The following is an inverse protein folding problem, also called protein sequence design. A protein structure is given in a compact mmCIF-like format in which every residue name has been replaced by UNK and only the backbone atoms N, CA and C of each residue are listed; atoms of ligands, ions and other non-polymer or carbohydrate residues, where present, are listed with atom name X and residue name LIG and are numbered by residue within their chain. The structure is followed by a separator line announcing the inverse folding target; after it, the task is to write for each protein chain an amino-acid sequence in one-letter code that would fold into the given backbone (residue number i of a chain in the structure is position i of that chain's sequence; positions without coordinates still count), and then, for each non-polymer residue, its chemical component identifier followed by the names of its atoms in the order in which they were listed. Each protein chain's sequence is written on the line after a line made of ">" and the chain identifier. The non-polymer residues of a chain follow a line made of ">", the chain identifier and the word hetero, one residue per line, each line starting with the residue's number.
data_IF_247231188137
#
_entry.id   IF_247231188137
#
_cell.length_a   1.000
_cell.length_b   1.000
_cell.length_c   1.000
_cell.angle_alpha   90.00
_cell.angle_beta   90.00
_cell.angle_gamma   90.00
#
_symmetry.space_group_name_H-M   'P 1'
#
loop_
_entity.id
_entity.type
_entity.pdbx_description
1 polymer ?
#
# COMPACT_ATOMS: atom_id res chain seq x y z
N UNK A 1 -1.68 -11.49 -5.25
CA UNK A 1 -0.57 -11.85 -4.19
C UNK A 1 -0.61 -10.22 -3.73
N UNK A 2 -0.56 -10.43 -2.20
CA UNK A 2 -0.57 -8.68 -0.74
C UNK A 2 0.08 -8.06 -1.27
N UNK A 3 0.04 -6.47 -1.42
CA UNK A 3 0.78 -6.21 -1.48
C UNK A 3 1.91 -6.10 -0.61
N UNK A 4 2.18 -6.49 1.07
CA UNK A 4 2.34 -6.43 2.10
C UNK A 4 2.94 -8.27 2.22
N UNK A 5 3.46 -8.73 2.14
CA UNK A 5 3.98 -10.20 2.05
C UNK A 5 3.61 -10.52 3.23
N UNK A 6 2.76 -11.18 3.76
CA UNK A 6 3.00 -12.15 5.61
C UNK A 6 1.40 -11.60 6.09
N UNK A 7 0.70 -10.88 4.79
CA UNK A 7 -0.41 -10.48 5.45
C UNK A 7 -1.38 -11.53 4.96
N UNK A 8 -1.94 -11.82 5.81
CA UNK A 8 -3.19 -12.68 5.19
C UNK A 8 -4.44 -12.49 4.36
N UNK A 9 -4.87 -11.35 5.01
CA UNK A 9 -6.27 -10.79 4.18
C UNK A 9 -6.03 -9.21 3.88
N UNK A 10 -5.82 -9.34 2.73
CA UNK A 10 -5.56 -7.65 2.16
C UNK A 10 -6.63 -7.28 1.38
N UNK A 11 -7.13 -6.04 1.85
CA UNK A 11 -8.30 -5.08 1.20
C UNK A 11 -7.64 -3.78 -0.01
N UNK A 12 -7.70 -4.41 -0.77
CA UNK A 12 -7.32 -2.63 -2.51
C UNK A 12 -8.74 -2.11 -2.00
N UNK A 13 -8.50 -1.44 -3.47
CA UNK A 13 -9.53 -0.22 -3.12
C UNK A 13 -10.64 -0.47 -4.07
N UNK A 14 -10.90 -1.82 -4.12
CA UNK A 14 -11.88 -2.01 -4.93
C UNK A 14 -13.06 -2.67 -4.32
N UNK A 15 -12.39 -2.88 -2.77
CA UNK A 15 -13.15 -3.48 -1.87
C UNK A 15 -13.80 -2.21 -0.94
N UNK A 16 -13.12 -0.81 -1.26
CA UNK A 16 -14.23 -0.16 -0.12
C UNK A 16 -14.14 1.42 -0.87
N UNK A 17 -13.43 1.89 -1.57
CA UNK A 17 -13.10 3.29 -2.41
C UNK A 17 -14.29 3.26 -3.10
N UNK A 18 -15.34 4.73 -3.28
CA UNK A 18 -16.18 5.17 -3.95
C UNK A 18 -15.34 6.04 -5.50
N UNK A 19 -15.56 4.91 -6.20
CA UNK A 19 -15.02 5.41 -7.25
C UNK A 19 -15.12 6.95 -8.19
N UNK A 20 -16.25 7.77 -7.74
CA UNK A 20 -16.08 9.25 -7.79
C UNK A 20 -15.33 10.10 -6.78
N UNK A 21 -14.73 9.32 -6.25
CA UNK A 21 -13.65 10.33 -5.28
C UNK A 21 -12.63 9.46 -4.80
N UNK A 22 -11.96 9.38 -6.37
CA UNK A 22 -10.63 8.19 -6.06
C UNK A 22 -9.76 9.15 -5.15
N UNK A 23 -8.75 8.10 -4.93
CA UNK A 23 -7.68 8.42 -3.98
C UNK A 23 -6.44 8.89 -4.26
N UNK A 24 -6.48 10.39 -4.41
CA UNK A 24 -5.20 11.13 -4.64
C UNK A 24 -3.94 11.71 -3.70
N UNK A 25 -3.65 11.99 -4.42
CA UNK A 25 -2.11 12.77 -3.68
C UNK A 25 -0.55 12.83 -4.22
N UNK A 26 -0.17 13.85 -3.83
CA UNK A 26 1.57 13.86 -4.31
C UNK A 26 2.25 12.17 -4.35
N UNK A 27 2.87 11.97 -5.14
CA UNK A 27 3.80 10.88 -4.97
C UNK A 27 4.61 10.60 -3.39
N UNK A 28 4.75 9.55 -2.99
CA UNK A 28 5.69 8.95 -1.76
C UNK A 28 7.33 9.29 -2.15
N UNK A 29 8.16 9.69 -1.48
CA UNK A 29 9.31 9.51 -2.03
C UNK A 29 9.96 8.63 -0.82
N UNK A 30 10.54 7.33 -1.49
CA UNK A 30 10.96 6.48 -0.55
C UNK A 30 12.03 6.51 0.31
N UNK A 31 13.07 7.63 -0.21
CA UNK A 31 14.47 7.73 0.24
C UNK A 31 14.39 8.61 1.53
N UNK A 32 13.00 9.49 1.58
CA UNK A 32 12.91 10.09 2.69
C UNK A 32 11.77 9.21 3.52
N UNK A 33 11.47 8.24 3.65
CA UNK A 33 11.18 7.29 4.94
C UNK A 33 11.99 7.21 6.14
N UNK A 34 11.95 7.59 7.11
CA UNK A 34 12.95 7.28 8.31
C UNK A 34 11.74 6.69 9.42
N UNK A 35 10.36 7.02 9.68
CA UNK A 35 9.64 6.84 10.91
C UNK A 35 8.06 6.62 10.09
N UNK A 36 7.36 5.36 11.13
CA UNK A 36 6.72 4.38 10.76
C UNK A 36 5.47 4.97 11.75
N UNK A 37 4.41 5.48 11.87
CA UNK A 37 3.15 6.38 12.65
C UNK A 37 2.24 5.39 12.53
N UNK A 38 1.96 5.13 13.76
CA UNK A 38 0.71 4.55 14.48
C UNK A 38 -0.35 5.94 14.87
N UNK A 39 -1.91 5.15 14.24
CA UNK A 39 -2.85 6.01 14.84
C UNK A 39 -3.92 4.68 15.08
N UNK A 40 -4.99 5.45 15.85
CA UNK A 40 -6.05 4.93 16.23
C UNK A 40 -7.61 5.98 15.45
N UNK A 41 -8.12 5.16 15.24
CA UNK A 41 -9.78 5.76 15.27
C UNK A 41 -10.53 6.84 16.47
N UNK A 42 -10.24 6.21 17.14
CA UNK A 42 -10.93 6.58 18.76
C UNK A 42 -12.64 6.64 18.44
N UNK A 43 -12.96 5.92 17.28
CA UNK A 43 -14.61 5.07 17.12
C UNK A 43 -14.80 4.22 18.11
N UNK A 44 -15.98 4.07 19.22
CA UNK A 44 -16.14 3.50 20.35
C UNK A 44 -17.65 2.36 19.93
N UNK A 45 -18.23 2.95 18.14
CA UNK A 45 -19.08 2.09 17.54
C UNK A 45 -18.16 1.17 16.88
N UNK A 46 -16.85 0.63 16.97
CA UNK A 46 -16.09 -0.26 16.15
C UNK A 46 -15.84 -1.49 16.64
N UNK A 47 -16.04 -1.34 18.20
CA UNK A 47 -15.44 -2.60 18.84
C UNK A 47 -16.42 -2.49 19.96
N UNK A 48 -17.41 -3.36 20.25
CA UNK A 48 -18.51 -3.13 21.18
C UNK A 48 -17.97 -4.51 22.17
N UNK A 49 -17.37 -5.18 21.72
CA UNK A 49 -16.76 -6.85 22.70
C UNK A 49 -17.53 -7.82 21.81
N UNK A 50 -17.83 -7.91 19.90
CA UNK A 50 -17.89 -8.76 19.38
C UNK A 50 -17.57 -8.00 18.21
N UNK A 51 -16.01 -8.42 17.47
CA UNK A 51 -15.71 -8.21 16.52
C UNK A 51 -15.98 -8.56 15.42
N UNK A 52 -16.97 -9.68 15.71
CA UNK A 52 -17.66 -10.80 14.24
C UNK A 52 -18.89 -9.98 13.73
N UNK A 53 -19.63 -9.04 14.24
CA UNK A 53 -20.83 -7.76 14.24
C UNK A 53 -20.59 -7.02 13.30
N UNK A 54 -19.31 -6.42 13.17
CA UNK A 54 -18.89 -5.06 12.68
C UNK A 54 -18.03 -5.18 11.38
N UNK A 55 -17.20 -6.50 10.92
CA UNK A 55 -16.65 -6.76 10.42
C UNK A 55 -17.48 -6.26 8.76
N UNK A 56 -18.61 -6.58 8.73
CA UNK A 56 -19.43 -6.58 7.09
C UNK A 56 -19.60 -4.89 6.69
N UNK A 57 -19.08 -4.03 7.60
CA UNK A 57 -19.41 -2.33 7.91
C UNK A 57 -18.21 -1.75 7.88
N UNK A 58 -16.66 -2.42 7.87
CA UNK A 58 -15.45 -1.73 7.72
C UNK A 58 -15.56 -1.26 6.35
N UNK A 59 -16.15 -1.43 5.09
CA UNK A 59 -16.00 -0.69 3.56
C UNK A 59 -16.90 0.16 3.56
N UNK A 60 -17.88 0.47 4.81
CA UNK A 60 -18.56 1.46 4.72
C UNK A 60 -18.52 2.55 5.33
N UNK A 61 -17.61 2.13 6.55
CA UNK A 61 -16.55 2.76 7.74
C UNK A 61 -15.68 3.62 6.82
N UNK A 62 -15.10 2.86 6.26
CA UNK A 62 -14.04 3.46 5.42
C UNK A 62 -14.53 4.37 4.37
N UNK A 63 -15.53 4.09 3.36
CA UNK A 63 -16.04 4.94 2.60
C UNK A 63 -16.55 6.39 3.29
N UNK A 64 -17.06 6.27 4.55
CA UNK A 64 -17.80 7.53 5.27
C UNK A 64 -16.22 8.23 5.67
N UNK A 65 -15.01 7.63 5.81
CA UNK A 65 -13.37 7.95 6.16
C UNK A 65 -13.47 9.28 4.98
N UNK A 66 -13.52 8.48 3.87
CA UNK A 66 -12.98 9.09 2.57
C UNK A 66 -13.97 10.28 2.23
N UNK A 67 -15.08 10.25 2.63
CA UNK A 67 -16.15 11.51 2.36
C UNK A 67 -15.72 12.26 3.43
N UNK A 68 -16.10 12.33 4.43
CA UNK A 68 -14.91 13.25 5.35
C UNK A 68 -13.60 14.05 5.15
N UNK A 69 -12.67 12.66 5.00
CA UNK A 69 -11.58 13.68 4.33
C UNK A 69 -11.85 14.80 3.13
N UNK A 70 -12.76 13.66 2.06
CA UNK A 70 -12.59 14.77 0.60
C UNK A 70 -13.57 16.05 0.92
N UNK A 71 -14.90 15.67 1.42
CA UNK A 71 -15.77 17.49 1.69
C UNK A 71 -15.31 18.16 2.98
N UNK A 72 -14.37 17.85 3.63
CA UNK A 72 -14.42 18.59 4.54
C UNK A 72 -12.92 19.33 5.21
N UNK A 73 -11.70 18.32 4.51
CA UNK A 73 -10.54 18.74 4.60
C UNK A 73 -10.12 18.93 3.13
N UNK A 74 -10.59 18.31 1.99
CA UNK A 74 -9.96 19.04 0.57
C UNK A 74 -9.30 18.25 0.27
N UNK A 75 -8.95 16.90 0.66
CA UNK A 75 -7.78 16.02 0.64
C UNK A 75 -8.45 14.26 0.67
N UNK A 76 -7.87 13.13 0.14
CA UNK A 76 -8.20 11.82 0.09
C UNK A 76 -8.13 11.29 1.61
N UNK A 77 -8.07 10.35 2.34
CA UNK A 77 -8.21 9.63 3.58
C UNK A 77 -6.75 10.05 4.08
N UNK A 78 -6.14 10.56 5.38
CA UNK A 78 -4.31 10.81 5.75
C UNK A 78 -3.47 9.59 5.51
N UNK A 79 -4.18 8.43 5.68
CA UNK A 79 -3.47 7.21 6.17
C UNK A 79 -2.87 6.59 4.68
N UNK A 80 -1.59 5.78 4.71
CA UNK A 80 -1.41 4.91 3.97
C UNK A 80 -2.50 3.76 3.89
N UNK A 81 -2.24 3.20 5.59
CA UNK A 81 -3.01 1.63 5.46
C UNK A 81 -3.78 2.35 6.40
N UNK A 82 -5.25 1.10 6.70
CA UNK A 82 -5.31 0.65 8.09
C UNK A 82 -5.48 -0.44 8.25
N UNK A 83 -5.40 -0.68 9.39
CA UNK A 83 -5.36 -2.36 9.85
C UNK A 83 -6.76 -2.24 10.80
N UNK A 84 -7.43 -3.59 10.77
CA UNK A 84 -8.66 -3.88 11.78
C UNK A 84 -8.45 -5.25 12.61
N UNK A 85 -9.41 -5.09 13.60
CA UNK A 85 -9.17 -6.26 15.10
C UNK A 85 -8.50 -7.80 14.19
N UNK A 86 -9.51 -8.11 13.03
CA UNK A 86 -9.07 -9.35 12.44
C UNK A 86 -8.06 -9.63 11.94
N UNK A 87 -7.11 -8.57 12.07
CA UNK A 87 -5.75 -8.47 11.23
C UNK A 87 -6.06 -8.13 9.37
N UNK A 88 -7.04 -8.00 9.30
CA UNK A 88 -6.95 -7.17 7.66
C UNK A 88 -6.50 -6.20 7.37
N UNK A 89 -5.85 -5.65 6.40
CA UNK A 89 -4.71 -4.80 6.35
C UNK A 89 -5.62 -3.91 5.05
N UNK A 90 -6.31 -2.72 5.09
CA UNK A 90 -6.69 -2.76 4.13
C UNK A 90 -5.71 -1.12 3.03
N UNK A 91 -5.92 -0.81 2.11
CA UNK A 91 -4.97 -0.32 1.62
C UNK A 91 -5.43 1.19 1.45
N UNK A 92 -5.60 2.52 1.48
CA UNK A 92 -5.49 3.17 1.92
C UNK A 92 -5.25 4.41 0.88
N UNK A 93 -4.14 5.22 0.84
CA UNK A 93 -2.78 5.89 0.35
C UNK A 93 -2.00 4.58 -0.30
N UNK A 94 -1.59 3.68 0.32
CA UNK A 94 -0.29 2.81 -0.10
C UNK A 94 0.55 3.35 -0.19
N UNK A 95 1.65 2.10 -0.25
CA UNK A 95 3.29 2.85 -0.66
C UNK A 95 3.46 3.94 -1.60
N UNK A 96 2.44 4.19 -2.51
CA UNK A 96 2.29 5.05 -3.77
C UNK A 96 2.29 6.35 -3.36
N UNK A 97 1.73 6.82 -2.42
CA UNK A 97 1.08 8.49 -2.28
C UNK A 97 1.58 9.03 -0.77
N UNK A 98 1.92 10.06 -1.12
CA UNK A 98 2.68 10.04 0.36
C UNK A 98 1.02 10.62 1.38
N UNK A 99 1.57 10.12 2.51
CA UNK A 99 0.21 10.27 3.89
C UNK A 99 0.18 12.03 4.44
N UNK A 100 -1.26 12.28 4.98
CA UNK A 100 -1.44 13.39 5.07
C UNK A 100 -1.86 13.13 6.72
N UNK A 101 -1.57 12.44 7.33
CA UNK A 101 -2.43 12.41 8.63
C UNK A 101 -1.05 12.92 9.77
N UNK A 102 0.15 13.57 9.49
CA UNK A 102 1.58 13.92 10.23
C UNK A 102 1.78 15.21 9.88
N UNK A 103 0.99 15.63 10.07
CA UNK A 103 1.42 17.31 9.83
C UNK A 103 2.86 17.90 9.93
N UNK A 104 3.47 18.45 9.05
CA UNK A 104 4.78 18.42 9.19
C UNK A 104 6.09 17.37 8.66
N UNK A 105 5.38 16.30 8.76
CA UNK A 105 6.36 14.90 9.16
C UNK A 105 5.65 13.89 7.61
N UNK A 106 4.53 14.86 7.21
CA UNK A 106 4.46 13.64 5.82
C UNK A 106 5.08 13.10 5.03
N UNK A 107 5.71 13.98 4.42
CA UNK A 107 7.14 13.48 3.35
C UNK A 107 8.12 12.26 4.08
N UNK A 108 8.18 12.36 5.38
CA UNK A 108 9.00 11.20 5.63
C UNK A 108 8.25 10.08 6.42
N UNK A 109 7.10 10.12 6.44
CA UNK A 109 6.63 9.34 7.26
C UNK A 109 5.41 8.35 6.16
N UNK A 110 5.52 6.67 6.92
CA UNK A 110 4.47 5.74 6.58
C UNK A 110 3.22 6.22 7.59
N UNK A 111 1.80 6.16 7.66
CA UNK A 111 0.98 6.34 8.51
C UNK A 111 -0.10 4.82 9.00
N UNK A 112 -0.06 4.63 9.87
CA UNK A 112 -1.07 3.67 9.69
C UNK A 112 -2.53 3.57 11.07
N UNK A 113 -3.71 3.47 10.22
CA UNK A 113 -5.25 3.80 11.49
C UNK A 113 -4.93 2.34 11.85
N UNK A 114 -4.95 1.95 12.76
CA UNK A 114 -5.42 0.70 13.90
C UNK A 114 -6.87 1.13 13.94
N UNK A 115 -8.00 -0.26 13.58
CA UNK A 115 -9.09 0.23 13.65
C UNK A 115 -9.56 -0.53 15.23
N UNK A 116 -9.41 0.86 16.18
CA UNK A 116 -9.60 -0.09 17.81
C UNK A 116 -9.95 1.60 18.11
N UNK A 117 -10.61 1.06 19.56
CA UNK A 117 -10.72 2.34 20.52
C UNK A 117 -9.84 2.76 20.94
N UNK A 118 -9.97 3.78 21.55
CA UNK A 118 -8.32 4.75 22.32
C UNK A 118 -8.08 4.31 23.69
N UNK A 119 -8.82 3.48 23.90
CA UNK A 119 -7.81 2.77 25.43
C UNK A 119 -7.50 1.15 25.26
N UNK A 120 -8.05 1.10 23.80
CA UNK A 120 -7.77 -0.53 23.93
C UNK A 120 -6.58 -1.11 23.11
N UNK A 121 -5.90 -2.19 23.51
CA UNK A 121 -4.60 -3.10 22.84
C UNK A 121 -4.90 -3.20 21.84
N UNK A 122 -4.57 -3.20 20.34
CA UNK A 122 -4.65 -4.22 18.98
C UNK A 122 -4.65 -5.47 19.46
N UNK A 123 -5.46 -6.81 18.91
CA UNK A 123 -5.37 -7.73 19.07
C UNK A 123 -4.13 -8.50 18.05
N UNK A 124 -4.15 -9.38 18.45
CA UNK A 124 -2.42 -10.34 18.29
C UNK A 124 -2.43 -10.55 16.83
N UNK A 125 -4.03 -10.65 15.89
CA UNK A 125 -3.69 -10.50 14.61
C UNK A 125 -3.81 -9.24 14.07
N UNK A 126 -3.90 -7.98 14.53
CA UNK A 126 -3.89 -6.72 14.20
C UNK A 126 -2.31 -6.14 14.36
N UNK A 127 -1.83 -7.17 15.27
CA UNK A 127 -0.14 -6.36 15.85
C UNK A 127 0.32 -7.15 14.37
N UNK A 128 0.76 -8.62 14.01
CA UNK A 128 1.03 -9.52 13.24
C UNK A 128 1.19 -8.66 11.94
N UNK A 129 -0.36 -8.29 11.78
CA UNK A 129 -0.07 -7.28 10.07
C UNK A 129 0.48 -6.22 10.31
N UNK A 130 0.29 -5.46 11.31
CA UNK A 130 1.61 -3.74 11.58
C UNK A 130 2.32 -4.43 11.68
N UNK A 131 2.56 -5.38 11.96
CA UNK A 131 4.25 -5.71 11.71
C UNK A 131 4.92 -6.04 10.93
N UNK A 132 3.75 -6.80 9.81
CA UNK A 132 4.18 -7.13 8.21
C UNK A 132 4.16 -5.71 7.26
N UNK A 133 3.22 -4.52 7.50
CA UNK A 133 3.13 -3.69 6.69
C UNK A 133 4.59 -2.83 7.34
N UNK A 134 4.88 -2.99 8.26
CA UNK A 134 5.86 -2.09 8.80
C UNK A 134 7.19 -2.71 8.09
N UNK A 135 7.17 -4.23 8.48
CA UNK A 135 8.45 -4.80 7.36
C UNK A 135 8.68 -4.48 6.07
N UNK A 136 7.58 -4.59 5.40
CA UNK A 136 6.92 -3.83 3.84
C UNK A 136 7.91 -2.02 3.60
N UNK A 137 7.44 -1.59 4.68
CA UNK A 137 8.16 -0.20 4.51
C UNK A 137 9.70 -0.20 4.83
N UNK A 138 9.98 -0.66 5.36
CA UNK A 138 11.76 -0.87 5.82
C UNK A 138 12.07 -1.94 4.34
N UNK A 139 11.87 -2.68 3.86
CA UNK A 139 12.07 -3.67 3.21
C UNK A 139 12.60 -2.69 1.58
N UNK A 140 11.05 -1.10 1.53
CA UNK A 140 10.92 -0.61 0.70
C UNK A 140 12.03 0.49 0.25
N UNK A 141 12.05 1.10 1.60
CA UNK A 141 13.03 2.53 1.81
C UNK A 141 14.41 1.76 2.24
N UNK A 142 14.59 0.42 2.08
CA UNK A 142 16.58 -0.08 2.24
C UNK A 142 16.77 0.65 3.82
N UNK A 143 15.85 0.60 4.42
CA UNK A 143 16.77 0.55 6.03
C UNK A 143 15.19 0.66 6.96
N UNK A 144 15.95 0.57 8.43
CA UNK A 144 14.87 0.62 9.68
C UNK A 144 14.36 1.99 9.67
N UNK A 145 13.53 1.97 10.30
CA UNK A 145 12.27 2.77 10.50
C UNK A 145 12.02 3.41 12.04
N UNK A 146 12.18 4.53 12.54
CA UNK A 146 11.86 4.49 13.86
C UNK A 146 9.87 4.31 13.85
N UNK A 147 9.53 3.62 14.88
CA UNK A 147 8.03 3.22 14.97
C UNK A 147 7.86 4.19 16.45
N UNK A 148 6.74 4.98 15.68
CA UNK A 148 6.35 5.99 17.28
C UNK A 148 5.06 6.25 16.95
N UNK A 149 4.29 6.51 18.33
CA UNK A 149 3.01 6.70 18.13
C UNK A 149 2.83 8.39 17.46
N UNK A 150 1.32 8.99 16.93
CA UNK A 150 1.42 10.05 16.74
C UNK A 150 1.52 10.79 17.43
N UNK A 151 1.63 11.13 19.01
CA UNK A 151 1.07 11.34 20.23
C UNK A 151 2.85 12.54 20.57
N UNK A 152 3.84 11.36 19.30
CA UNK A 152 5.34 11.78 19.92
C UNK A 152 5.90 12.47 18.62
N UNK A 153 5.19 13.09 17.04
CA UNK A 153 5.22 13.67 16.40
C UNK A 153 4.45 14.91 16.08
N UNK A 154 3.49 14.99 17.07
CA UNK A 154 2.06 15.42 17.14
C UNK A 154 1.79 15.97 18.77
N UNK A 155 0.85 17.31 18.69
CA UNK A 155 0.12 17.47 19.72
C UNK A 155 -1.36 16.42 19.63
N UNK A 156 -0.98 15.34 20.17
CA UNK A 156 -2.16 14.64 20.51
C UNK A 156 -2.18 13.72 21.37
N UNK A 157 -3.21 13.37 21.73
CA UNK A 157 -3.41 11.94 22.37
C UNK A 157 -3.54 10.57 21.57
N UNK A 158 -3.11 10.62 20.18
CA UNK A 158 -3.03 9.31 19.42
C UNK A 158 -2.01 9.13 19.57
N UNK A 159 -1.90 7.56 19.73
CA UNK A 159 -2.82 6.28 19.36
C UNK A 159 -3.81 5.88 20.62
N UNK A 160 -3.83 6.31 21.47
CA UNK A 160 -4.44 5.69 22.72
C UNK A 160 -3.13 4.90 23.75
N UNK A 161 -3.85 5.09 25.07
CA UNK A 161 -2.89 4.28 25.56
C UNK A 161 -2.34 2.96 25.27
N UNK A 162 -3.22 1.86 24.64
CA UNK A 162 -3.25 0.51 24.86
C UNK A 162 -2.07 -0.11 23.71
N UNK A 163 -2.19 1.20 22.16
CA UNK A 163 -1.31 0.94 21.42
C UNK A 163 0.30 1.47 21.45
N UNK A 164 0.24 2.65 22.61
CA UNK A 164 1.62 3.52 22.95
C UNK A 164 2.16 1.83 23.80
N UNK A 165 1.22 1.55 25.05
CA UNK A 165 1.90 0.13 25.71
C UNK A 165 2.70 -0.60 25.14
N UNK A 166 1.66 -1.28 23.86
CA UNK A 166 2.59 -2.38 22.72
C UNK A 166 3.06 -2.20 22.15
N UNK A 167 3.89 -0.84 21.74
CA UNK A 167 4.78 -0.39 21.03
C UNK A 167 5.45 0.02 22.07
N UNK A 168 5.78 0.36 23.50
CA UNK A 168 6.89 0.74 24.67
C UNK A 168 6.92 -0.79 25.13
N UNK A 169 6.33 -1.57 24.91
CA UNK A 169 6.44 -3.74 25.32
C UNK A 169 6.98 -4.12 24.50
N UNK A 170 7.26 -3.80 22.66
CA UNK A 170 8.18 -3.65 22.05
C UNK A 170 7.24 -4.76 21.35
N UNK A 171 6.37 -5.39 21.62
CA UNK A 171 5.23 -6.79 21.09
C UNK A 171 5.14 -6.38 18.76
N UNK A 172 4.91 -4.72 18.98
CA UNK A 172 4.66 -3.99 17.57
C UNK A 172 6.70 -4.17 17.18
N UNK A 173 6.85 -5.21 16.27
CA UNK A 173 8.64 -4.71 16.52
C UNK A 173 8.34 -5.81 14.68
N UNK A 174 8.74 -5.44 13.58
CA UNK A 174 8.98 -6.61 12.82
C UNK A 174 9.88 -7.89 13.60
N UNK A 175 9.38 -8.95 13.46
CA UNK A 175 10.74 -9.75 13.09
C UNK A 175 11.86 -9.60 12.27
N UNK A 176 13.17 -8.90 13.35
CA UNK A 176 14.22 -8.68 12.28
C UNK A 176 14.13 -9.45 11.16
N UNK A 177 13.92 -9.37 9.76
CA UNK A 177 13.90 -9.68 8.50
C UNK A 177 15.24 -10.15 8.39
N UNK A 178 15.31 -11.35 8.27
CA UNK A 178 16.46 -12.03 7.79
C UNK A 178 17.36 -11.18 7.16
N UNK A 179 18.35 -10.97 7.56
CA UNK A 179 19.34 -10.26 7.06
C UNK A 179 19.51 -9.84 5.56
N UNK A 180 19.08 -9.08 5.20
CA UNK A 180 18.76 -8.64 3.91
C UNK A 180 20.26 -8.80 3.22
N UNK A 181 20.42 -9.48 2.19
CA UNK A 181 21.36 -10.53 1.18
C UNK A 181 22.02 -9.14 1.35
N UNK A 182 23.28 -9.49 1.47
CA UNK A 182 24.29 -8.30 1.14
C UNK A 182 24.12 -7.26 0.51
N UNK A 183 24.04 -6.01 0.48
CA UNK A 183 24.33 -5.11 -0.38
C UNK A 183 24.23 -5.37 -1.50
N UNK A 184 23.51 -5.40 -2.57
CA UNK A 184 24.15 -6.14 -4.32
C UNK A 184 25.21 -5.04 -4.46
N UNK A 185 26.15 -5.48 -5.03
CA UNK A 185 27.53 -4.42 -5.79
C UNK A 185 26.81 -3.44 -6.59
N UNK A 186 27.18 -2.12 -6.27
CA UNK A 186 26.75 -0.96 -7.16
C UNK A 186 26.28 -1.70 -8.34
N UNK A 187 24.85 -2.02 -8.82
CA UNK A 187 25.07 -2.06 -9.98
C UNK A 187 25.46 -1.23 -11.41
N UNK A 188 25.63 -1.91 -12.43
CA UNK A 188 25.79 -0.69 -13.68
C UNK A 188 25.22 -0.75 -14.60
N UNK A 189 24.96 0.32 -15.11
CA UNK A 189 23.87 0.57 -16.05
C UNK A 189 23.62 -0.66 -16.70
N UNK A 190 24.35 -1.82 -17.27
CA UNK A 190 24.04 -2.79 -18.07
C UNK A 190 23.41 -4.09 -17.44
N UNK A 191 23.82 -3.93 -16.03
CA UNK A 191 23.67 -4.56 -15.46
C UNK A 191 21.81 -4.70 -14.60
N UNK A 192 21.55 -3.43 -14.65
CA UNK A 192 20.06 -3.09 -14.59
C UNK A 192 18.98 -3.33 -15.89
N UNK A 193 19.70 -3.58 -16.88
CA UNK A 193 18.59 -3.73 -17.60
C UNK A 193 19.09 -5.07 -18.56
N UNK A 194 19.86 -6.18 -17.55
CA UNK A 194 19.52 -7.22 -17.85
C UNK A 194 18.99 -7.86 -16.60
N UNK A 195 19.00 -7.51 -15.67
CA UNK A 195 17.66 -7.42 -14.20
C UNK A 195 16.72 -7.16 -14.20
N UNK A 196 16.37 -6.07 -15.30
CA UNK A 196 14.93 -5.84 -15.99
C UNK A 196 13.94 -6.49 -16.70
N UNK A 197 15.09 -7.05 -17.81
CA UNK A 197 14.55 -8.09 -19.02
C UNK A 197 14.67 -9.20 -18.54
N UNK A 198 15.64 -9.66 -17.16
CA UNK A 198 15.61 -11.42 -16.45
C UNK A 198 13.71 -11.41 -16.04
N UNK A 199 13.10 -9.70 -15.42
CA UNK A 199 11.80 -9.89 -14.31
C UNK A 199 10.79 -9.50 -15.50
N UNK A 200 11.25 -9.27 -16.36
CA UNK A 200 10.13 -8.73 -17.30
C UNK A 200 9.28 -9.73 -17.99
N UNK A 201 7.80 -9.45 -18.19
CA UNK A 201 6.90 -10.00 -18.81
C UNK A 201 6.28 -8.94 -18.96
N UNK A 202 5.76 -9.84 -20.70
CA UNK A 202 4.80 -8.88 -21.65
C UNK A 202 2.66 -9.40 -20.82
N UNK A 203 2.28 -8.96 -20.52
CA UNK A 203 0.75 -9.17 -20.23
C UNK A 203 -0.25 -8.58 -20.80
N UNK A 204 -1.14 -9.42 -21.41
CA UNK A 204 -2.28 -9.30 -22.26
C UNK A 204 -3.73 -9.28 -21.44
N UNK A 205 -4.47 -7.53 -21.53
CA UNK A 205 -5.36 -7.64 -20.64
C UNK A 205 -6.33 -8.22 -21.47
N UNK A 206 -7.59 -9.35 -20.76
CA UNK A 206 -8.40 -10.09 -21.50
C UNK A 206 -9.77 -9.74 -22.14
N UNK A 207 -9.90 -8.20 -21.79
CA UNK A 207 -10.79 -7.33 -21.99
C UNK A 207 -10.32 -6.57 -23.25
N UNK A 208 -9.55 -6.28 -22.91
CA UNK A 208 -9.37 -5.10 -24.25
C UNK A 208 -8.16 -5.30 -24.69
N UNK A 209 -7.53 -6.63 -25.29
CA UNK A 209 -6.39 -7.03 -25.23
C UNK A 209 -4.90 -5.98 -25.05
N UNK A 210 -5.11 -4.98 -24.66
CA UNK A 210 -3.82 -4.58 -24.77
C UNK A 210 -3.02 -5.14 -23.73
N UNK A 211 -1.80 -4.41 -24.18
CA UNK A 211 -0.56 -5.79 -23.56
C UNK A 211 0.39 -4.62 -22.79
N UNK A 212 1.34 -4.93 -21.91
CA UNK A 212 1.66 -4.12 -20.97
C UNK A 212 2.93 -4.68 -20.57
N UNK A 213 4.07 -4.25 -20.44
CA UNK A 213 5.67 -4.63 -19.94
C UNK A 213 5.47 -4.48 -18.51
N UNK A 214 5.81 -5.55 -17.59
CA UNK A 214 5.72 -5.70 -16.15
C UNK A 214 7.00 -6.08 -15.72
N UNK A 215 7.68 -5.76 -14.67
CA UNK A 215 8.46 -6.71 -14.19
C UNK A 215 8.08 -6.31 -12.82
N UNK A 216 8.85 -7.71 -11.68
CA UNK A 216 9.04 -7.84 -10.11
C UNK A 216 9.22 -6.07 -9.81
N UNK A 217 10.21 -5.43 -10.20
CA UNK A 217 10.74 -3.87 -9.08
C UNK A 217 9.82 -2.99 -9.71
N UNK A 218 8.50 -3.27 -9.71
CA UNK A 218 7.15 -2.12 -9.56
C UNK A 218 7.01 -1.74 -11.05
N UNK A 219 7.05 -1.59 -12.12
CA UNK A 219 6.90 -1.59 -13.07
C UNK A 219 6.35 -1.64 -14.35
N UNK A 220 5.42 -1.18 -14.83
CA UNK A 220 4.23 -1.43 -15.62
C UNK A 220 3.77 0.05 -16.76
N UNK A 221 4.34 -0.83 -17.52
CA UNK A 221 3.84 0.58 -19.09
C UNK A 221 3.22 -0.09 -20.30
N UNK A 222 2.57 0.43 -20.75
CA UNK A 222 1.75 0.20 -21.98
C UNK A 222 2.19 0.33 -23.13
N UNK A 223 2.74 -0.81 -24.07
CA UNK A 223 3.43 -1.20 -24.95
C UNK A 223 2.41 -1.22 -26.63
N UNK A 224 2.98 -1.54 -27.44
CA UNK A 224 2.60 -0.90 -28.33
C UNK A 224 3.09 -2.69 -29.06
N UNK A 225 2.66 -2.63 -30.67
CA UNK A 225 2.84 -3.96 -31.77
C UNK A 225 4.50 -3.99 -31.65
N UNK A 226 4.95 -2.80 -31.72
CA UNK A 226 6.73 -2.48 -32.44
C UNK A 226 6.84 -2.49 -31.02
N UNK A 227 6.82 -2.10 -30.05
CA UNK A 227 7.78 -2.49 -28.75
C UNK A 227 7.33 -3.95 -28.31
N UNK A 228 6.03 -4.59 -28.79
CA UNK A 228 6.33 -5.68 -28.23
C UNK A 228 6.63 -6.70 -28.92
N UNK A 229 7.17 -7.15 -30.12
CA UNK A 229 8.11 -7.09 -31.10
C UNK A 229 9.39 -7.31 -30.55
N UNK A 230 10.09 -5.82 -30.25
CA UNK A 230 11.28 -5.58 -29.77
C UNK A 230 11.23 -6.46 -28.56
N UNK A 231 10.79 -6.46 -27.09
CA UNK A 231 11.07 -7.06 -26.25
C UNK A 231 10.96 -8.65 -26.46
N UNK A 232 10.19 -9.16 -27.24
CA UNK A 232 10.29 -10.70 -27.88
C UNK A 232 11.23 -11.21 -28.14
N UNK A 233 11.51 -9.91 -28.95
CA UNK A 233 13.61 -10.24 -29.76
C UNK A 233 14.42 -9.93 -28.39
N UNK A 234 14.09 -9.59 -27.36
CA UNK A 234 15.47 -9.55 -26.37
C UNK A 234 14.93 -10.46 -25.13
N UNK A 235 13.66 -11.63 -25.58
CA UNK A 235 13.73 -12.77 -24.83
C UNK A 235 12.86 -12.57 -23.76
N UNK A 236 12.19 -11.25 -23.64
CA UNK A 236 10.83 -11.17 -22.82
C UNK A 236 9.43 -12.06 -22.90
N UNK A 237 9.41 -12.93 -21.96
CA UNK A 237 8.03 -14.15 -22.07
C UNK A 237 6.92 -13.33 -21.84
N UNK A 238 6.06 -13.50 -23.01
CA UNK A 238 4.36 -13.06 -22.73
C UNK A 238 3.58 -14.60 -21.61
N UNK A 239 3.62 -13.95 -20.91
CA UNK A 239 2.87 -14.26 -19.38
C UNK A 239 0.96 -14.64 -19.64
N UNK A 240 0.18 -15.23 -19.28
CA UNK A 240 -0.78 -14.77 -19.21
C UNK A 240 -0.84 -14.33 -18.20
N UNK A 241 -2.47 -13.35 -17.62
CA UNK A 241 -2.57 -12.51 -17.05
C UNK A 241 -3.53 -13.97 -15.76
N UNK A 242 -3.05 -14.06 -14.75
CA UNK A 242 -3.88 -15.35 -13.72
C UNK A 242 -4.85 -14.53 -13.36
N UNK A 243 -5.43 -13.57 -13.03
CA UNK A 243 -6.56 -12.93 -12.38
C UNK A 243 -6.27 -11.19 -13.30
N UNK A 244 -7.51 -11.03 -13.77
CA UNK A 244 -7.70 -9.65 -14.59
C UNK A 244 -7.60 -8.21 -13.39
N UNK A 245 -8.37 -8.58 -11.96
CA UNK A 245 -8.46 -8.03 -10.81
C UNK A 245 -6.98 -7.72 -10.28
N UNK A 246 -6.63 -8.59 -9.64
CA UNK A 246 -4.93 -8.61 -9.75
C UNK A 246 -4.16 -7.52 -10.46
N UNK A 247 -4.45 -7.70 -11.43
CA UNK A 247 -3.65 -6.78 -12.68
C UNK A 247 -4.21 -5.58 -12.74
N UNK A 248 -5.55 -4.71 -12.83
CA UNK A 248 -5.96 -3.82 -12.80
C UNK A 248 -5.53 -2.99 -11.50
N UNK A 249 -5.54 -3.69 -10.24
CA UNK A 249 -5.01 -3.47 -9.08
C UNK A 249 -3.90 -2.88 -8.63
N UNK A 250 -3.24 -3.66 -9.42
CA UNK A 250 -1.36 -3.54 -9.83
C UNK A 250 -1.16 -2.61 -10.82
N UNK A 251 -1.75 -2.36 -11.97
CA UNK A 251 -1.58 -0.95 -13.20
C UNK A 251 -2.08 0.37 -12.35
N UNK A 252 -3.40 0.49 -11.44
CA UNK A 252 -3.71 1.49 -10.90
C UNK A 252 -2.94 1.88 -9.52
N UNK A 253 -2.38 0.99 -8.67
CA UNK A 253 -1.16 0.96 -7.60
C UNK A 253 0.12 2.00 -8.74
N UNK A 254 0.35 1.27 -9.31
CA UNK A 254 1.93 2.04 -10.05
C UNK A 254 1.61 3.39 -10.50
N UNK A 255 0.35 3.56 -11.16
CA UNK A 255 -0.33 4.80 -11.75
C UNK A 255 -0.29 5.82 -10.95
N UNK A 256 -0.02 5.53 -9.62
CA UNK A 256 -0.79 6.45 -8.67
C UNK A 256 -1.99 7.20 -7.97
N UNK A 257 -2.89 5.74 -8.48
CA UNK A 257 -4.09 5.85 -8.27
C UNK A 257 -4.86 6.56 -9.16
N UNK A 258 -4.41 6.84 -10.22
CA UNK A 258 -4.71 7.83 -11.85
C UNK A 258 -4.27 6.58 -12.86
N UNK A 259 -5.95 5.92 -13.16
CA UNK A 259 -5.68 5.08 -14.41
C UNK A 259 -5.36 5.93 -15.84
N UNK A 260 -4.01 6.00 -16.53
CA UNK A 260 -3.78 7.05 -17.10
C UNK A 260 -4.88 6.51 -18.46
N UNK A 261 -5.14 8.20 -18.52
CA UNK A 261 -5.88 8.20 -19.83
C UNK A 261 -6.13 6.92 -21.05
N UNK A 262 -4.88 6.27 -21.15
CA UNK A 262 -4.47 5.46 -22.01
C UNK A 262 -4.50 3.86 -22.00
N UNK A 263 -4.69 4.20 -20.77
CA UNK A 263 -5.12 2.47 -20.26
C UNK A 263 -6.68 2.21 -20.30
N UNK A 264 -7.94 3.07 -20.82
CA UNK A 264 -9.28 3.07 -20.40
C UNK A 264 -9.36 2.75 -22.58
N UNK A 265 -7.81 3.40 -23.34
CA UNK A 265 -8.45 3.52 -24.62
C UNK A 265 -8.97 2.03 -25.32
N UNK A 266 -9.48 1.72 -26.04
CA UNK A 266 -8.86 0.57 -27.04
C UNK A 266 -7.98 0.71 -28.09
N UNK A 267 -7.41 -0.19 -28.33
CA UNK A 267 -6.72 -0.15 -29.14
C UNK A 267 -7.13 0.15 -30.38
N UNK A 268 -7.30 1.09 -31.45
CA UNK A 268 -7.88 1.30 -32.60
C UNK A 268 -7.38 0.27 -33.50
N UNK A 269 -8.17 -0.51 -33.93
CA UNK A 269 -7.88 -1.65 -34.80
C UNK A 269 -7.09 -1.06 -36.36
N UNK A 270 -6.19 -1.49 -36.30
CA UNK A 270 -5.07 -1.41 -37.09
C UNK A 270 -5.76 -2.39 -38.81
#
# INVERSE_FOLDING_TARGET
>A
MSVVPGVETFHGWSAWVDPRKPITGPAANRDLWDTFVLHYTAADDLIDGDPGEHAEDLPAYLRGMQRYYVDSRGYSVGYNFAVDWLGGVWMLRGFGIKCAANRNWNHRTIAVLCLVDGGDPMTAEAVASVNAVYAEAERRCGRSMNLVPHSAIGSTSCCGDGIRAQIASGVIRPTLPTPLPPPVPPITEDDDMNLFLATAALRRHSRTGAIFLTSALDFCQHVDAGQVAHYTKLGVKTVPLANEDVFESYVAYLSGGLRPAWALQPLKSV
#
